data_IF_402226056353
#
_entry.id   IF_402226056353
#
_cell.length_a   1.000
_cell.length_b   1.000
_cell.length_c   1.000
_cell.angle_alpha   90.00
_cell.angle_beta   90.00
_cell.angle_gamma   90.00
#
_symmetry.space_group_name_H-M   'P 1'
#
loop_
_entity.id
_entity.type
_entity.pdbx_description
1 polymer ?
#
# COMPACT_ATOMS: atom_id res chain seq x y z
N UNK A 1 -27.18 18.08 -18.07
CA UNK A 1 -26.72 16.42 -17.89
C UNK A 1 -26.01 15.58 -17.96
N UNK A 2 -25.11 15.39 -19.58
CA UNK A 2 -24.45 14.88 -20.15
C UNK A 2 -23.37 15.34 -19.16
N UNK A 3 -22.94 16.32 -19.17
CA UNK A 3 -21.55 16.95 -18.75
C UNK A 3 -21.50 16.53 -17.16
N UNK A 4 -22.71 16.50 -15.75
CA UNK A 4 -23.01 16.08 -14.74
C UNK A 4 -22.17 14.22 -14.90
N UNK A 5 -22.59 13.65 -15.90
CA UNK A 5 -22.41 12.02 -15.76
C UNK A 5 -20.95 12.20 -16.38
N UNK A 6 -20.04 12.48 -17.29
CA UNK A 6 -18.55 12.75 -17.28
C UNK A 6 -18.06 13.19 -16.04
N UNK A 7 -18.66 14.08 -15.68
CA UNK A 7 -17.76 14.42 -14.33
C UNK A 7 -17.74 13.77 -13.25
N UNK A 8 -18.38 13.10 -13.50
CA UNK A 8 -18.57 11.75 -12.26
C UNK A 8 -18.00 10.40 -12.54
N UNK A 9 -18.56 9.70 -13.92
CA UNK A 9 -17.43 8.82 -14.31
C UNK A 9 -16.15 9.11 -14.75
N UNK A 10 -15.92 10.04 -14.63
CA UNK A 10 -14.49 10.56 -14.94
C UNK A 10 -13.72 10.36 -13.90
N UNK A 11 -14.09 11.31 -12.58
CA UNK A 11 -13.83 10.78 -11.09
C UNK A 11 -13.40 10.02 -11.06
N UNK A 12 -14.72 8.65 -11.31
CA UNK A 12 -14.98 7.58 -10.52
C UNK A 12 -13.92 6.76 -11.38
N UNK A 13 -13.56 6.97 -12.57
CA UNK A 13 -13.26 5.65 -13.43
C UNK A 13 -11.36 5.67 -12.90
N UNK A 14 -10.79 7.28 -12.43
CA UNK A 14 -9.53 7.48 -12.41
C UNK A 14 -9.22 6.98 -10.67
N UNK A 15 -10.34 7.75 -9.46
CA UNK A 15 -10.49 7.43 -8.32
C UNK A 15 -10.41 5.48 -8.36
N UNK A 16 -11.65 4.87 -8.75
CA UNK A 16 -10.95 3.43 -9.05
C UNK A 16 -9.88 2.91 -8.98
N UNK A 17 -9.72 3.44 -10.33
CA UNK A 17 -7.61 3.20 -10.62
C UNK A 17 -6.72 3.38 -9.61
N UNK A 18 -6.64 3.96 -8.99
CA UNK A 18 -6.04 4.47 -8.12
C UNK A 18 -5.97 3.68 -6.82
N UNK A 19 -7.39 3.70 -6.31
CA UNK A 19 -7.35 2.34 -5.03
C UNK A 19 -7.26 1.12 -5.14
N UNK A 20 -7.47 0.78 -6.46
CA UNK A 20 -7.10 -0.76 -6.81
C UNK A 20 -5.29 -0.71 -7.17
N UNK A 21 -4.67 0.53 -7.50
CA UNK A 21 -3.02 0.23 -7.31
C UNK A 21 -3.07 0.68 -5.63
N UNK A 22 -3.55 1.52 -5.08
CA UNK A 22 -3.69 1.48 -3.51
C UNK A 22 -2.98 -0.12 -2.77
N UNK A 23 -4.34 -0.63 -3.13
CA UNK A 23 -4.49 -1.71 -2.87
C UNK A 23 -3.99 -2.69 -2.74
N UNK A 24 -3.61 -3.27 -4.14
CA UNK A 24 -2.36 -4.12 -4.62
C UNK A 24 -1.60 -3.97 -4.58
N UNK A 25 -0.62 -2.31 -3.73
CA UNK A 25 0.80 -1.89 -3.68
C UNK A 25 1.20 -2.23 -2.27
N UNK A 26 -0.20 -2.15 -1.33
CA UNK A 26 0.12 -2.25 0.08
C UNK A 26 -0.45 -3.83 0.37
N UNK A 27 -1.37 -4.32 -0.33
CA UNK A 27 -1.56 -5.93 0.25
C UNK A 27 -0.32 -7.17 -0.62
N UNK A 28 0.71 -6.43 -1.52
CA UNK A 28 1.46 -7.42 -2.22
C UNK A 28 2.61 -7.89 -1.37
N UNK A 29 2.98 -8.92 -0.73
CA UNK A 29 3.96 -10.03 0.58
C UNK A 29 5.50 -9.14 -0.15
N UNK A 30 6.55 -8.86 0.08
CA UNK A 30 7.92 -8.69 0.60
C UNK A 30 8.37 -10.23 -0.07
N UNK A 31 7.97 -11.47 0.59
CA UNK A 31 8.35 -12.41 0.03
C UNK A 31 7.47 -13.35 -0.99
N UNK A 32 6.69 -12.96 -1.65
CA UNK A 32 6.12 -13.16 -2.95
C UNK A 32 6.54 -12.54 -3.87
N UNK A 33 7.03 -11.05 -3.90
CA UNK A 33 7.90 -9.94 -4.58
C UNK A 33 9.24 -10.59 -4.79
N UNK A 34 9.75 -11.17 -3.91
CA UNK A 34 11.81 -11.85 -3.57
C UNK A 34 11.57 -12.61 -5.23
N UNK A 35 10.65 -13.71 -4.62
CA UNK A 35 9.98 -15.16 -5.43
C UNK A 35 10.02 -14.91 -6.55
N UNK A 36 9.64 -13.90 -6.85
CA UNK A 36 9.10 -13.60 -8.61
C UNK A 36 10.18 -13.15 -9.22
N UNK A 37 10.73 -12.26 -8.37
CA UNK A 37 11.99 -11.54 -8.61
C UNK A 37 12.83 -12.61 -9.10
N UNK A 38 13.15 -13.37 -8.28
CA UNK A 38 14.25 -14.85 -8.51
C UNK A 38 14.08 -15.73 -9.37
N UNK A 39 12.54 -15.37 -9.97
CA UNK A 39 11.95 -16.24 -11.47
C UNK A 39 12.03 -15.30 -12.74
N UNK A 40 12.84 -14.42 -12.69
CA UNK A 40 12.81 -13.41 -13.89
C UNK A 40 11.71 -12.62 -14.19
N UNK A 41 10.38 -12.79 -13.14
CA UNK A 41 9.63 -11.58 -13.58
C UNK A 41 9.67 -10.35 -13.63
N UNK A 42 9.80 -9.48 -14.58
CA UNK A 42 10.49 -7.86 -14.77
C UNK A 42 9.69 -6.99 -13.25
N UNK A 43 8.61 -6.93 -13.44
CA UNK A 43 7.97 -5.65 -12.78
C UNK A 43 8.21 -5.96 -11.34
N UNK A 44 8.75 -7.17 -10.99
CA UNK A 44 9.21 -7.51 -9.76
C UNK A 44 9.72 -6.90 -8.68
N UNK A 45 10.66 -6.89 -9.81
CA UNK A 45 12.15 -5.81 -8.94
C UNK A 45 11.44 -4.48 -9.09
N UNK A 46 11.08 -3.26 -9.98
CA UNK A 46 10.36 -2.32 -9.22
C UNK A 46 9.37 -1.97 -8.29
N UNK A 47 8.64 -3.03 -8.35
CA UNK A 47 7.50 -3.65 -6.94
C UNK A 47 7.82 -3.63 -5.48
N UNK A 48 9.35 -4.00 -5.53
CA UNK A 48 10.51 -4.05 -4.54
C UNK A 48 10.94 -2.80 -4.34
N UNK A 49 10.96 -2.27 -5.31
CA UNK A 49 11.71 -0.60 -4.86
C UNK A 49 10.78 -0.40 -4.28
N UNK A 50 9.16 -0.06 -5.12
CA UNK A 50 8.08 1.32 -4.25
C UNK A 50 7.45 -0.02 -2.96
N UNK A 51 7.90 -1.33 -2.54
CA UNK A 51 7.68 -1.50 -0.93
C UNK A 51 8.62 -0.85 -0.25
N UNK A 52 10.08 -0.67 -0.49
CA UNK A 52 11.30 -0.22 0.04
C UNK A 52 10.92 1.35 0.57
N UNK A 53 10.45 1.85 -0.88
CA UNK A 53 10.75 3.47 -0.53
C UNK A 53 8.81 3.56 -1.00
N UNK A 54 8.14 3.50 -0.35
CA UNK A 54 6.71 3.24 -0.64
C UNK A 54 6.06 5.09 -1.03
N UNK A 55 6.86 6.00 0.13
CA UNK A 55 6.59 7.34 0.01
C UNK A 55 6.40 7.76 -1.79
N UNK A 56 6.87 7.40 -2.73
CA UNK A 56 6.82 7.86 -3.74
C UNK A 56 5.39 7.49 -4.49
N UNK A 57 5.43 6.01 -4.27
CA UNK A 57 4.10 5.55 -5.54
C UNK A 57 2.70 5.89 -4.48
N UNK A 58 2.90 5.98 -2.95
CA UNK A 58 1.79 5.88 -2.51
C UNK A 58 1.53 7.52 -2.53
N UNK A 59 2.82 9.04 -2.61
CA UNK A 59 2.49 10.07 -2.84
C UNK A 59 1.88 10.34 -4.09
N UNK A 60 2.19 9.48 -5.29
CA UNK A 60 1.75 9.80 -6.54
C UNK A 60 0.31 9.13 -6.45
N UNK A 61 -0.11 8.72 -6.00
CA UNK A 61 -1.28 7.71 -5.88
C UNK A 61 -2.53 8.50 -5.87
N UNK A 62 -1.65 8.94 -4.49
CA UNK A 62 -3.08 10.14 -3.40
C UNK A 62 -3.10 11.35 -4.41
N UNK A 63 -1.78 11.80 -4.54
CA UNK A 63 -2.23 13.00 -5.02
C UNK A 63 -3.05 12.92 -6.87
N UNK A 64 -3.28 12.45 -7.43
CA UNK A 64 -3.87 12.18 -8.39
C UNK A 64 -5.58 11.63 -7.81
N UNK A 65 -5.74 10.41 -6.72
CA UNK A 65 -6.73 10.18 -6.78
C UNK A 65 -7.43 11.87 -5.75
N UNK A 66 -6.76 12.53 -5.16
CA UNK A 66 -7.40 13.38 -4.61
C UNK A 66 -7.79 14.59 -5.98
N UNK A 67 -6.80 15.12 -6.55
CA UNK A 67 -7.38 15.72 -7.83
C UNK A 67 -8.63 15.12 -8.77
N UNK A 68 -8.74 13.75 -8.75
CA UNK A 68 -9.73 13.63 -9.52
C UNK A 68 -11.13 13.58 -8.95
N UNK A 69 -10.84 13.32 -7.37
CA UNK A 69 -12.08 13.73 -6.28
C UNK A 69 -12.78 14.98 -6.43
N UNK A 70 -11.74 15.80 -5.96
CA UNK A 70 -11.87 17.11 -5.96
C UNK A 70 -12.52 17.88 -7.29
N UNK A 71 -11.75 17.79 -8.21
CA UNK A 71 -12.53 18.53 -9.46
C UNK A 71 -13.98 17.56 -10.16
N UNK A 72 -13.98 16.32 -10.03
CA UNK A 72 -14.78 15.42 -9.78
C UNK A 72 -16.23 15.90 -9.13
N UNK A 73 -16.10 16.28 -8.07
CA UNK A 73 -17.10 16.61 -7.08
C UNK A 73 -17.20 18.08 -7.26
N UNK A 74 -16.62 18.86 -7.57
CA UNK A 74 -16.74 20.12 -8.15
C UNK A 74 -17.53 20.23 -9.46
N UNK A 75 -17.17 19.45 -9.93
CA UNK A 75 -18.01 19.72 -11.27
C UNK A 75 -19.51 18.72 -11.29
N UNK A 76 -19.47 17.92 -10.66
CA UNK A 76 -20.92 17.58 -10.18
C UNK A 76 -21.89 18.38 -9.43
N UNK A 77 -21.14 18.69 -8.74
CA UNK A 77 -21.71 20.40 -7.86
C UNK A 77 -22.41 20.97 -8.58
N UNK A 78 -21.27 21.86 -9.16
CA UNK A 78 -21.98 22.93 -10.09
C UNK A 78 -22.98 22.88 -11.50
N UNK A 79 -22.70 21.58 -12.31
CA UNK A 79 -23.70 20.86 -12.90
C UNK A 79 -25.02 20.62 -12.43
N UNK A 80 -24.94 19.63 -10.73
CA UNK A 80 -26.12 19.56 -10.20
C UNK A 80 -27.15 20.80 -10.27
N UNK A 81 -26.04 22.38 -9.43
CA UNK A 81 -26.84 22.90 -9.32
C UNK A 81 -27.53 23.83 -10.34
N UNK A 82 -27.05 23.98 -12.09
CA UNK A 82 -27.55 24.25 -13.38
C UNK A 82 -28.46 23.68 -13.86
N UNK A 83 -28.66 21.67 -13.50
CA UNK A 83 -29.86 21.25 -14.26
C UNK A 83 -30.97 21.01 -13.25
N UNK A 84 -31.37 20.99 -11.94
CA UNK A 84 -31.94 20.61 -10.97
C UNK A 84 -32.34 21.54 -10.27
N UNK A 85 -31.19 22.74 -9.70
CA UNK A 85 -31.59 23.89 -9.01
C UNK A 85 -30.66 23.81 -7.47
N UNK A 86 -30.81 25.30 -7.01
CA UNK A 86 -29.44 24.71 -6.03
C UNK A 86 -30.17 24.36 -4.66
N UNK A 87 -31.35 24.15 -4.86
CA UNK A 87 -32.25 23.48 -3.50
C UNK A 87 -32.18 21.76 -3.61
N UNK A 88 -31.46 21.61 -4.53
CA UNK A 88 -31.35 19.77 -5.38
C UNK A 88 -29.48 19.53 -4.53
N UNK A 89 -28.54 20.51 -4.21
CA UNK A 89 -27.35 20.29 -4.83
C UNK A 89 -26.77 19.30 -3.67
N UNK A 90 -27.43 19.43 -1.54
CA UNK A 90 -27.28 19.07 -0.54
C UNK A 90 -27.53 17.23 -1.32
N UNK A 91 -28.42 17.33 -1.80
CA UNK A 91 -29.15 15.99 -2.33
C UNK A 91 -28.47 14.76 -3.19
N UNK A 92 -27.91 15.81 -4.12
CA UNK A 92 -27.17 15.41 -5.19
C UNK A 92 -25.79 15.08 -4.91
N UNK A 93 -25.62 16.04 -3.77
CA UNK A 93 -23.67 16.15 -3.33
C UNK A 93 -24.22 14.73 -2.38
N UNK A 94 -24.97 14.32 -1.92
CA UNK A 94 -24.65 13.12 -0.73
C UNK A 94 -24.64 11.80 -1.20
N UNK A 95 -25.50 11.97 -2.22
CA UNK A 95 -25.56 10.64 -3.61
C UNK A 95 -24.57 10.62 -3.92
N UNK A 96 -23.27 11.63 -4.67
CA UNK A 96 -22.36 11.61 -5.53
C UNK A 96 -21.23 11.28 -4.08
N UNK A 97 -21.25 11.38 -3.26
CA UNK A 97 -20.51 10.84 -2.09
C UNK A 97 -20.41 9.56 -1.69
N UNK A 98 -21.79 9.12 -1.68
CA UNK A 98 -22.07 7.49 -1.32
C UNK A 98 -21.70 6.80 -2.75
N UNK A 99 -21.95 7.00 -4.04
CA UNK A 99 -21.59 6.77 -4.86
C UNK A 99 -19.39 6.63 -5.69
N UNK A 100 -19.28 7.45 -5.00
CA UNK A 100 -17.63 8.02 -4.66
C UNK A 100 -17.17 6.92 -3.63
N UNK A 101 -17.48 6.68 -2.31
CA UNK A 101 -17.36 5.68 -1.77
C UNK A 101 -17.09 4.67 -1.82
N UNK A 102 -18.66 3.72 -2.45
CA UNK A 102 -18.69 2.78 -2.59
C UNK A 102 -17.80 1.94 -4.05
N UNK A 103 -17.93 2.66 -5.02
CA UNK A 103 -17.79 2.36 -6.34
C UNK A 103 -15.96 2.37 -6.60
N UNK A 104 -15.59 3.63 -5.88
CA UNK A 104 -14.50 4.09 -6.21
C UNK A 104 -12.98 3.91 -4.96
N UNK A 105 -13.88 3.90 -3.79
CA UNK A 105 -12.92 3.27 -2.48
C UNK A 105 -12.90 1.71 -2.35
N UNK A 106 -14.32 1.64 -1.70
CA UNK A 106 -14.69 -0.01 -1.14
C UNK A 106 -14.28 -0.58 -2.50
N UNK A 107 -15.27 -0.84 -2.85
CA UNK A 107 -15.32 -2.22 -3.95
C UNK A 107 -13.73 -2.62 -4.53
N UNK A 108 -13.17 -1.14 -5.39
CA UNK A 108 -11.67 -1.30 -6.23
C UNK A 108 -10.67 -1.56 -5.10
N UNK A 109 -11.00 -1.22 -3.68
CA UNK A 109 -10.15 -1.74 -3.00
C UNK A 109 -10.12 -3.34 -2.30
N UNK A 110 -10.85 -3.84 -2.47
CA UNK A 110 -11.19 -4.96 -2.40
C UNK A 110 -10.95 -5.91 -3.18
N UNK A 111 -10.71 -5.29 -4.83
CA UNK A 111 -10.71 -6.27 -5.45
C UNK A 111 -8.93 -6.19 -5.99
N UNK A 112 -8.50 -5.24 -5.76
CA UNK A 112 -6.86 -5.21 -5.16
C UNK A 112 -6.55 -5.92 -4.30
N UNK A 113 -7.29 -6.02 -3.21
CA UNK A 113 -6.36 -6.85 -2.29
C UNK A 113 -7.07 -8.51 -1.96
N UNK A 114 -7.96 -8.61 -2.62
CA UNK A 114 -8.28 -10.69 -3.11
C UNK A 114 -7.39 -10.83 -4.25
N UNK A 115 -7.26 -9.49 -5.66
CA UNK A 115 -6.41 -9.84 -7.03
C UNK A 115 -4.87 -9.27 -7.32
N UNK A 116 -4.60 -9.16 -5.97
CA UNK A 116 -2.88 -8.44 -6.03
C UNK A 116 -2.03 -9.28 -6.93
N UNK A 117 -1.88 -10.74 -6.63
CA UNK A 117 -1.22 -11.83 -7.26
C UNK A 117 -0.82 -11.50 -9.03
N UNK A 118 -2.35 -11.27 -9.38
CA UNK A 118 -2.94 -11.29 -11.24
C UNK A 118 -2.55 -9.56 -11.04
N UNK A 119 -2.73 -8.67 -10.73
CA UNK A 119 -3.00 -7.76 -10.64
C UNK A 119 -1.17 -6.47 -10.33
N UNK A 120 -0.40 -7.15 -9.67
CA UNK A 120 0.77 -6.81 -9.32
C UNK A 120 1.69 -6.20 -10.32
N UNK A 121 1.74 -6.71 -11.91
CA UNK A 121 2.63 -6.37 -12.80
C UNK A 121 1.77 -5.09 -13.60
N UNK A 122 0.32 -4.98 -13.48
CA UNK A 122 -0.29 -3.96 -14.21
C UNK A 122 0.25 -3.04 -13.03
N UNK A 123 -0.14 -3.19 -11.80
CA UNK A 123 -0.06 -1.90 -10.79
C UNK A 123 1.38 -1.63 -10.80
N UNK A 124 2.24 -2.00 -11.13
CA UNK A 124 3.89 -1.82 -11.15
C UNK A 124 3.95 -0.93 -12.35
N UNK A 125 3.70 -1.57 -13.52
CA UNK A 125 3.41 -0.68 -14.33
C UNK A 125 2.97 1.01 -14.46
N UNK A 126 1.52 0.37 -13.84
CA UNK A 126 0.95 2.11 -13.80
C UNK A 126 1.27 2.92 -13.21
N UNK A 127 1.69 2.88 -11.56
CA UNK A 127 2.59 3.48 -11.12
C UNK A 127 3.78 3.78 -10.87
N UNK A 128 4.47 3.22 -12.59
CA UNK A 128 5.87 3.93 -12.39
C UNK A 128 5.20 5.08 -13.36
N UNK A 129 4.40 5.02 -14.40
CA UNK A 129 3.75 6.24 -15.04
C UNK A 129 2.87 7.06 -14.11
N UNK A 130 2.54 6.77 -13.22
CA UNK A 130 1.88 7.58 -12.79
C UNK A 130 3.32 8.85 -12.10
N UNK A 131 3.80 8.07 -11.30
CA UNK A 131 4.85 8.64 -10.30
C UNK A 131 5.88 9.60 -11.36
N UNK A 132 5.86 10.06 -13.06
CA UNK A 132 6.82 10.60 -13.53
C UNK A 132 5.45 11.59 -14.16
N UNK A 133 4.01 11.02 -14.00
CA UNK A 133 3.03 12.51 -14.27
C UNK A 133 2.75 13.36 -13.43
N UNK A 134 2.94 12.69 -12.05
CA UNK A 134 2.76 13.34 -11.17
C UNK A 134 3.92 14.26 -10.37
N UNK A 135 4.95 13.71 -11.36
CA UNK A 135 6.66 14.29 -10.36
C UNK A 135 6.09 15.67 -9.69
N UNK A 136 5.68 16.38 -10.09
CA UNK A 136 5.66 18.00 -9.72
C UNK A 136 4.94 17.32 -7.95
N UNK A 137 3.75 17.21 -7.94
CA UNK A 137 3.42 16.88 -6.87
C UNK A 137 3.91 15.90 -5.78
N UNK A 138 4.72 14.60 -6.94
CA UNK A 138 5.57 13.73 -5.62
C UNK A 138 6.47 14.65 -5.00
N UNK A 139 7.24 15.10 -5.56
CA UNK A 139 8.46 16.45 -5.14
C UNK A 139 8.17 17.07 -4.26
N UNK A 140 7.13 17.35 -4.01
CA UNK A 140 6.46 18.58 -3.10
C UNK A 140 6.52 17.78 -1.69
N UNK A 141 5.74 16.37 -1.76
CA UNK A 141 5.45 16.02 -1.12
C UNK A 141 6.71 15.42 -0.28
N UNK A 142 7.41 14.24 -0.69
CA UNK A 142 9.00 14.33 -0.26
C UNK A 142 9.49 15.32 0.11
N UNK A 143 9.51 16.40 -0.33
CA UNK A 143 10.09 17.34 0.50
C UNK A 143 9.75 18.06 1.63
N UNK A 144 8.45 17.88 2.06
CA UNK A 144 7.03 17.75 3.11
C UNK A 144 8.16 17.53 4.14
N UNK A 145 7.77 15.80 3.73
CA UNK A 145 7.90 14.41 4.38
C UNK A 145 9.18 14.37 4.52
N UNK A 146 10.40 14.53 4.29
CA UNK A 146 11.94 15.17 4.76
C UNK A 146 12.07 15.97 6.20
N UNK A 147 10.90 17.15 5.91
CA UNK A 147 10.95 17.98 7.06
C UNK A 147 10.51 17.62 8.57
N UNK A 148 10.23 16.65 8.25
CA UNK A 148 8.64 15.96 8.87
C UNK A 148 9.20 14.88 10.19
N UNK A 149 9.96 13.81 8.75
CA UNK A 149 10.45 12.57 9.64
C UNK A 149 11.45 12.76 9.80
N UNK A 150 12.37 12.87 10.78
CA UNK A 150 13.62 11.89 10.90
C UNK A 150 14.08 10.95 10.34
N UNK A 151 15.44 10.72 9.88
CA UNK A 151 15.56 9.40 8.84
C UNK A 151 15.54 8.36 10.02
N UNK A 152 14.82 8.03 10.05
CA UNK A 152 14.92 6.02 11.00
C UNK A 152 14.93 5.29 10.21
N UNK A 153 15.55 4.81 9.96
CA UNK A 153 15.59 3.31 9.16
C UNK A 153 14.87 2.01 9.00
N UNK A 154 13.39 2.85 8.93
CA UNK A 154 12.30 1.49 8.70
C UNK A 154 12.06 0.81 8.17
N UNK A 155 13.61 -0.08 7.84
CA UNK A 155 13.57 -1.30 6.78
C UNK A 155 14.30 -2.11 7.73
N UNK A 156 14.97 -2.29 8.84
CA UNK A 156 15.79 -2.58 9.61
C UNK A 156 14.63 -3.80 10.29
N UNK A 157 14.59 -4.95 9.87
CA UNK A 157 13.89 -6.09 10.48
C UNK A 157 14.60 -6.51 11.92
N UNK A 158 14.26 -6.26 13.43
CA UNK A 158 14.75 -6.67 14.04
C UNK A 158 14.35 -7.94 14.84
N UNK A 159 15.73 -7.91 15.70
CA UNK A 159 15.54 -9.93 15.80
C UNK A 159 14.19 -9.83 16.81
N UNK A 160 13.82 -9.20 17.25
CA UNK A 160 12.45 -9.25 18.04
C UNK A 160 11.32 -9.74 17.16
N UNK A 161 11.78 -9.27 15.99
CA UNK A 161 10.57 -9.40 14.85
C UNK A 161 10.65 -10.56 13.94
N UNK A 162 11.83 -11.20 14.01
CA UNK A 162 12.20 -12.04 12.92
C UNK A 162 11.78 -13.38 14.32
N UNK A 163 11.95 -12.94 15.83
CA UNK A 163 11.53 -14.00 16.40
C UNK A 163 9.58 -13.94 16.48
N UNK A 164 9.33 -13.19 16.79
CA UNK A 164 7.70 -12.60 16.82
C UNK A 164 7.11 -13.52 15.70
N UNK A 165 8.03 -13.39 14.49
CA UNK A 165 7.32 -14.24 12.86
C UNK A 165 7.73 -15.99 12.69
N UNK A 166 8.89 -15.98 13.69
CA UNK A 166 8.71 -17.62 13.65
C UNK A 166 7.69 -17.88 14.93
N UNK A 167 7.61 -17.50 16.04
CA UNK A 167 6.24 -17.67 16.90
C UNK A 167 4.90 -17.99 15.56
N UNK A 168 5.10 -16.90 15.30
CA UNK A 168 3.19 -16.74 14.31
C UNK A 168 3.25 -17.83 12.93
N UNK A 169 4.40 -18.32 13.09
CA UNK A 169 4.47 -19.26 12.02
C UNK A 169 4.27 -20.93 12.75
N UNK A 170 4.83 -21.16 13.82
CA UNK A 170 4.26 -21.94 14.55
C UNK A 170 3.03 -22.42 14.95
N UNK A 171 2.32 -21.19 15.30
CA UNK A 171 1.06 -20.72 15.74
C UNK A 171 -0.19 -21.44 14.26
N UNK A 172 0.45 -20.95 12.77
CA UNK A 172 0.03 -20.92 11.94
C UNK A 172 -0.01 -22.86 11.48
N UNK A 173 1.00 -23.42 11.93
CA UNK A 173 1.45 -24.77 11.96
C UNK A 173 2.68 -24.94 10.72
N UNK A 174 3.05 -24.28 9.72
CA UNK A 174 3.79 -23.86 9.45
C UNK A 174 5.21 -24.32 9.86
N UNK A 175 5.64 -24.18 10.60
CA UNK A 175 6.83 -24.60 11.68
C UNK A 175 6.81 -25.66 12.90
N UNK A 176 7.27 -26.42 13.00
CA UNK A 176 7.46 -27.60 14.26
C UNK A 176 7.93 -26.71 15.40
N UNK A 177 7.65 -27.05 16.71
CA UNK A 177 7.68 -26.61 18.01
C UNK A 177 9.41 -26.53 17.63
N UNK A 178 10.29 -27.88 17.26
CA UNK A 178 11.52 -27.97 18.23
C UNK A 178 12.35 -26.92 16.48
N UNK A 179 11.47 -26.98 15.25
CA UNK A 179 12.00 -25.67 14.48
C UNK A 179 12.33 -24.15 15.17
N UNK A 180 10.99 -23.75 16.06
CA UNK A 180 11.57 -22.80 16.03
C UNK A 180 11.84 -22.40 17.63
N UNK A 181 12.16 -23.46 18.14
CA UNK A 181 12.99 -23.50 19.47
C UNK A 181 14.57 -23.42 18.77
N UNK A 182 14.82 -24.48 17.87
CA UNK A 182 16.26 -23.95 16.88
C UNK A 182 16.37 -22.39 16.30
N UNK A 183 15.41 -21.85 16.12
CA UNK A 183 15.53 -20.29 15.66
C UNK A 183 15.23 -19.53 16.49
N UNK A 184 15.15 -19.56 17.68
CA UNK A 184 14.50 -18.68 18.81
C UNK A 184 16.59 -19.17 19.50
N UNK A 185 17.06 -20.06 19.49
CA UNK A 185 18.11 -20.05 20.35
C UNK A 185 19.26 -19.54 19.24
N UNK A 186 18.77 -19.71 18.13
CA UNK A 186 19.81 -19.24 17.00
C UNK A 186 19.98 -17.32 17.29
N UNK A 187 18.73 -17.09 17.42
CA UNK A 187 18.39 -15.50 17.58
C UNK A 187 19.50 -15.04 18.82
N UNK A 188 19.09 -15.66 20.43
CA UNK A 188 19.73 -15.06 21.34
C UNK A 188 21.31 -15.92 21.68
N UNK A 189 21.59 -16.74 20.61
CA UNK A 189 23.42 -16.70 20.67
C UNK A 189 24.20 -15.94 20.84
N UNK A 190 23.96 -14.75 20.59
CA UNK A 190 24.74 -13.65 21.14
C UNK A 190 25.08 -13.29 22.44
N UNK A 191 23.66 -13.73 23.43
CA UNK A 191 23.45 -13.11 24.87
C UNK A 191 24.13 -14.38 25.51
N UNK A 192 24.06 -15.64 24.88
CA UNK A 192 25.00 -16.72 25.92
C UNK A 192 26.26 -16.77 25.92
N UNK A 193 26.62 -16.83 27.45
CA UNK A 193 28.36 -16.52 27.82
C UNK A 193 28.87 -17.95 27.95
N UNK A 194 29.60 -18.30 27.78
CA UNK A 194 30.70 -19.29 27.91
C UNK A 194 30.61 -19.97 29.22
N UNK A 195 30.26 -18.90 29.85
CA UNK A 195 29.74 -19.47 31.69
C UNK A 195 28.69 -20.62 31.96
N UNK A 196 27.70 -19.99 30.80
CA UNK A 196 26.78 -20.69 30.83
C UNK A 196 26.57 -22.16 30.27
N UNK A 197 27.14 -22.59 29.47
CA UNK A 197 27.30 -23.97 28.27
C UNK A 197 28.62 -24.43 29.40
N UNK A 198 29.45 -23.89 29.90
CA UNK A 198 30.81 -24.73 30.18
C UNK A 198 30.52 -25.64 31.91
N UNK A 199 30.93 -26.81 31.61
CA UNK A 199 30.59 -27.79 33.02
C UNK A 199 32.01 -26.63 33.56
N UNK A 200 30.94 -26.80 35.54
CA UNK A 200 32.04 -26.02 36.20
C UNK A 200 33.31 -27.11 36.68
N UNK A 201 34.40 -26.26 37.19
CA UNK A 201 35.53 -27.35 37.45
C UNK A 201 35.27 -27.46 38.84
N UNK A 202 34.84 -27.88 39.56
CA UNK A 202 34.37 -28.02 40.94
C UNK A 202 33.08 -28.87 41.17
N UNK A 203 33.27 -30.23 40.94
CA UNK A 203 31.87 -31.39 41.24
C UNK A 203 33.24 -32.42 42.08
#
# INVERSE_FOLDING_TARGET
MVELIVFLLGAMTVSFMCSVLEAVLMSTPISYITMREEEGYGPAKKMKDFKQNSSRPIAAILSLNTIANTIGAAGVGRQATLVFGSEWFGLVSAITTILILIFSEIVPKTIGTHGWRSLMGFATTTISILIVIMFPCVWLIEKLQKLITPKENENAVSRDEVSAMANVAEEAGDLEEDENEIIQNVINLDEIKASDVMTPRVV
#
